data_IF_578138159666
#
_entry.id   IF_578138159666
#
_cell.length_a   1.000
_cell.length_b   1.000
_cell.length_c   1.000
_cell.angle_alpha   90.00
_cell.angle_beta   90.00
_cell.angle_gamma   90.00
#
_symmetry.space_group_name_H-M   'P 1'
#
loop_
_entity.id
_entity.type
_entity.pdbx_description
1 polymer ?
#
# COMPACT_ATOMS: atom_id res chain seq x y z
N UNK A 1 16.24 8.57 -7.92
CA UNK A 1 14.43 7.69 -7.50
C UNK A 1 13.65 8.42 -8.29
N UNK A 2 13.39 10.14 -8.32
CA UNK A 2 12.52 10.91 -9.51
C UNK A 2 13.10 11.18 -10.76
N UNK A 3 14.46 10.72 -10.60
CA UNK A 3 14.35 10.70 -12.44
C UNK A 3 14.38 9.47 -13.22
N UNK A 4 13.81 8.25 -12.24
CA UNK A 4 13.11 7.08 -12.73
C UNK A 4 11.77 7.34 -13.58
N UNK A 5 11.60 6.72 -15.18
CA UNK A 5 9.98 7.30 -15.36
C UNK A 5 8.97 6.11 -14.66
N UNK A 6 9.77 4.98 -14.52
CA UNK A 6 8.86 4.02 -14.10
C UNK A 6 8.42 4.35 -12.87
N UNK A 7 9.51 4.88 -12.06
CA UNK A 7 9.18 5.36 -10.56
C UNK A 7 8.10 6.34 -10.70
N UNK A 8 8.47 7.20 -11.12
CA UNK A 8 7.44 8.64 -11.14
C UNK A 8 6.23 8.43 -11.74
N UNK A 9 5.94 7.61 -12.65
CA UNK A 9 4.91 7.18 -13.12
C UNK A 9 3.98 6.17 -12.63
N UNK A 10 4.28 5.42 -11.82
CA UNK A 10 3.95 4.68 -10.55
C UNK A 10 3.56 5.50 -9.20
N UNK A 11 4.24 6.30 -8.53
CA UNK A 11 3.64 7.24 -7.83
C UNK A 11 2.41 7.64 -8.59
N UNK A 12 2.80 8.38 -9.73
CA UNK A 12 1.38 9.43 -9.86
C UNK A 12 0.32 8.64 -9.87
N UNK A 13 0.31 7.33 -10.45
CA UNK A 13 -1.10 6.26 -10.24
C UNK A 13 -1.29 6.18 -9.19
N UNK A 14 -0.41 5.81 -8.24
CA UNK A 14 -0.40 5.53 -6.48
C UNK A 14 -1.44 7.06 -5.83
N UNK A 15 -0.54 7.74 -6.03
CA UNK A 15 -1.59 9.26 -5.16
C UNK A 15 -2.41 9.53 -6.25
N UNK A 16 -2.79 9.25 -7.37
CA UNK A 16 -4.66 9.37 -7.98
C UNK A 16 -5.24 8.52 -7.07
N UNK A 17 -4.92 7.25 -7.32
CA UNK A 17 -5.97 6.61 -6.75
C UNK A 17 -6.05 6.58 -5.21
N UNK A 18 -5.45 7.11 -4.49
CA UNK A 18 -5.13 7.52 -2.94
C UNK A 18 -6.03 8.94 -2.58
N UNK A 19 -6.13 9.83 -3.98
CA UNK A 19 -7.16 10.76 -4.05
C UNK A 19 -8.28 10.79 -4.09
N UNK A 20 -8.95 9.46 -4.87
CA UNK A 20 -10.20 9.36 -4.99
C UNK A 20 -10.91 8.45 -3.91
N UNK A 21 -10.01 8.26 -3.26
CA UNK A 21 -10.31 7.03 -1.88
C UNK A 21 -10.01 8.22 -0.14
N UNK A 22 -9.54 7.64 0.22
CA UNK A 22 -8.67 7.76 1.67
C UNK A 22 -8.05 9.32 1.96
N UNK A 23 -7.65 9.42 0.33
CA UNK A 23 -6.87 11.10 0.42
C UNK A 23 -7.84 12.21 0.04
N UNK A 24 -9.36 11.33 -0.20
CA UNK A 24 -9.96 12.32 -0.63
C UNK A 24 -10.65 13.54 0.47
N UNK A 25 -10.65 15.09 0.03
CA UNK A 25 -10.59 16.14 1.68
C UNK A 25 -11.68 15.62 2.22
N UNK A 26 -12.94 15.40 1.88
CA UNK A 26 -14.12 15.12 2.34
C UNK A 26 -14.02 13.93 3.55
N UNK A 27 -12.73 12.67 2.70
CA UNK A 27 -12.30 11.52 4.05
C UNK A 27 -11.56 12.22 4.49
N UNK A 28 -10.67 13.13 4.58
CA UNK A 28 -9.51 13.52 5.17
C UNK A 28 -10.67 14.54 6.72
N UNK A 29 -10.93 15.38 6.12
CA UNK A 29 -12.17 16.38 6.77
C UNK A 29 -12.99 15.14 8.03
N UNK A 30 -13.89 14.30 7.70
CA UNK A 30 -14.11 13.76 8.21
C UNK A 30 -14.07 12.95 9.14
N UNK A 31 -12.46 12.33 8.63
CA UNK A 31 -11.79 12.37 9.99
C UNK A 31 -11.18 13.35 11.07
N UNK A 32 -10.99 14.35 10.98
CA UNK A 32 -10.38 15.34 11.62
C UNK A 32 -11.57 15.98 12.58
N UNK A 33 -12.55 15.83 11.78
CA UNK A 33 -14.11 16.12 12.57
C UNK A 33 -14.42 15.22 13.61
N UNK A 34 -13.96 13.48 13.25
CA UNK A 34 -13.71 12.67 14.45
C UNK A 34 -13.39 12.74 15.35
N UNK A 35 -11.95 12.75 15.05
CA UNK A 35 -10.97 13.59 16.20
C UNK A 35 -10.84 14.50 17.12
N UNK A 36 -11.98 15.52 16.69
CA UNK A 36 -12.17 16.76 17.41
C UNK A 36 -13.53 16.27 18.51
N UNK A 37 -14.10 15.22 18.24
CA UNK A 37 -14.97 15.10 19.29
C UNK A 37 -14.53 14.35 20.08
N UNK A 38 -13.13 13.62 20.19
CA UNK A 38 -12.18 13.13 21.46
C UNK A 38 -12.14 14.11 21.86
N UNK A 39 -11.43 15.24 21.43
CA UNK A 39 -10.63 16.35 21.88
C UNK A 39 -11.44 17.11 22.91
N UNK A 40 -12.46 17.46 22.90
CA UNK A 40 -13.04 18.50 23.12
C UNK A 40 -12.84 18.89 24.64
N UNK A 41 -13.06 17.83 25.27
CA UNK A 41 -12.39 18.31 27.07
C UNK A 41 -11.43 18.57 27.32
N UNK A 42 -10.12 17.87 26.44
CA UNK A 42 -8.70 17.79 26.66
C UNK A 42 -8.44 19.28 25.92
N UNK A 43 -8.67 19.62 24.77
CA UNK A 43 -8.22 21.00 24.54
C UNK A 43 -8.94 22.48 24.95
N UNK A 44 -10.06 22.19 26.03
CA UNK A 44 -10.41 23.09 26.83
C UNK A 44 -9.42 23.19 28.39
N UNK A 45 -9.09 22.33 28.91
CA UNK A 45 -8.02 22.30 29.87
C UNK A 45 -6.79 22.35 29.65
N UNK A 46 -6.40 22.57 28.53
CA UNK A 46 -5.47 22.76 27.79
C UNK A 46 -4.80 23.94 27.83
N UNK A 47 -5.85 24.90 27.02
CA UNK A 47 -5.69 26.18 27.13
C UNK A 47 -6.55 27.23 28.48
N UNK A 48 -7.20 26.33 29.26
CA UNK A 48 -7.21 26.96 30.01
C UNK A 48 -5.96 27.14 31.21
N UNK A 49 -5.17 25.69 31.12
CA UNK A 49 -4.14 25.79 31.24
C UNK A 49 -2.59 26.61 31.36
N UNK A 50 -3.17 26.54 29.82
CA UNK A 50 -1.75 27.16 28.95
C UNK A 50 -2.21 28.07 27.95
N UNK A 51 -2.75 29.70 28.24
CA UNK A 51 -3.68 30.72 27.36
C UNK A 51 -2.69 30.99 26.24
N UNK A 52 -2.34 30.43 25.37
CA UNK A 52 -1.37 30.76 24.14
C UNK A 52 -2.32 30.96 22.90
N UNK A 53 -3.59 30.09 23.07
CA UNK A 53 -4.40 30.68 22.03
C UNK A 53 -4.58 32.39 21.23
N UNK A 54 -4.07 32.52 20.57
CA UNK A 54 -4.02 33.79 19.72
C UNK A 54 -2.72 34.87 19.70
N UNK A 55 -1.39 33.72 20.32
CA UNK A 55 0.09 33.85 20.51
C UNK A 55 0.49 33.55 20.01
N UNK A 56 2.01 34.35 19.25
CA UNK A 56 2.90 33.71 18.37
C UNK A 56 3.75 32.66 19.13
N UNK A 57 3.65 31.07 18.58
CA UNK A 57 4.71 30.39 19.45
C UNK A 57 5.91 30.31 18.08
N UNK A 58 7.14 30.74 18.74
CA UNK A 58 8.24 30.13 17.77
C UNK A 58 8.35 28.60 17.90
N UNK A 59 8.80 28.09 17.04
CA UNK A 59 8.85 28.58 15.56
C UNK A 59 7.58 28.12 14.36
N UNK A 60 6.30 27.94 14.96
CA UNK A 60 5.37 28.13 14.21
C UNK A 60 4.77 29.08 13.08
N UNK A 61 4.35 28.75 11.71
CA UNK A 61 3.72 29.99 11.19
C UNK A 61 2.76 30.90 11.83
N UNK A 62 3.09 32.56 11.49
CA UNK A 62 2.38 32.99 12.27
C UNK A 62 0.11 33.11 11.63
N UNK A 63 0.50 31.52 10.23
CA UNK A 63 -0.90 31.83 10.14
C UNK A 63 -1.67 31.21 11.59
N UNK A 64 -0.88 30.91 11.98
CA UNK A 64 -1.90 29.33 12.96
C UNK A 64 -1.62 30.36 14.66
N UNK A 65 -0.93 31.59 14.49
CA UNK A 65 -0.74 32.75 15.69
C UNK A 65 -2.39 33.68 15.58
N UNK A 66 -3.23 33.18 14.29
CA UNK A 66 -4.06 34.40 14.18
C UNK A 66 -5.37 33.95 14.78
N UNK A 67 -5.10 32.02 15.03
CA UNK A 67 -6.48 31.49 15.52
C UNK A 67 -6.58 32.05 16.91
N UNK A 68 -7.33 32.49 17.45
CA UNK A 68 -8.04 32.42 18.63
C UNK A 68 -9.37 31.51 19.37
N UNK A 69 -9.25 30.66 18.93
CA UNK A 69 -9.93 28.88 19.11
C UNK A 69 -9.87 27.91 18.55
N UNK A 70 -9.90 27.02 19.23
CA UNK A 70 -9.46 25.36 18.59
C UNK A 70 -10.24 25.57 17.26
N UNK A 71 -11.16 25.76 17.02
CA UNK A 71 -12.10 25.58 16.08
C UNK A 71 -12.13 26.58 14.31
N UNK A 72 -10.91 27.56 15.22
CA UNK A 72 -10.48 27.85 14.57
C UNK A 72 -8.67 27.57 13.93
N UNK A 73 -8.19 26.95 14.41
CA UNK A 73 -7.19 25.81 14.61
C UNK A 73 -7.53 24.93 13.03
N UNK A 74 -8.76 24.20 13.92
CA UNK A 74 -9.06 22.92 12.61
C UNK A 74 -9.23 23.89 11.62
N UNK A 75 -10.11 25.41 10.91
CA UNK A 75 -10.37 25.32 9.91
C UNK A 75 -8.73 25.69 9.16
N UNK A 76 -8.06 26.14 9.81
CA UNK A 76 -6.41 26.52 9.14
C UNK A 76 -5.96 25.39 8.81
N UNK A 77 -6.04 24.31 9.94
CA UNK A 77 -5.61 22.90 9.28
C UNK A 77 -5.99 22.44 8.13
N UNK A 78 -7.82 22.19 8.05
CA UNK A 78 -8.60 22.21 6.62
C UNK A 78 -7.79 22.70 5.64
N UNK A 79 -7.74 24.07 5.58
CA UNK A 79 -7.78 25.14 4.54
C UNK A 79 -6.56 24.28 4.08
N UNK A 80 -5.45 24.26 4.69
CA UNK A 80 -4.13 23.76 4.75
C UNK A 80 -3.90 22.26 3.90
N UNK A 81 -4.63 21.83 4.44
CA UNK A 81 -4.63 20.21 3.88
C UNK A 81 -5.00 20.07 2.05
N UNK A 82 -6.20 20.74 2.36
CA UNK A 82 -7.19 20.68 0.84
C UNK A 82 -6.35 21.63 0.20
N UNK A 83 -5.64 23.18 -0.20
CA UNK A 83 -4.65 23.62 -0.62
C UNK A 83 -3.58 22.84 -1.02
N UNK A 84 -2.68 22.07 -0.26
CA UNK A 84 -1.72 20.95 -0.14
C UNK A 84 -1.86 19.99 -0.85
N UNK A 85 -3.13 19.30 -1.12
CA UNK A 85 -3.65 18.53 -1.93
C UNK A 85 -3.76 18.85 -2.89
N UNK A 86 -3.96 19.52 -3.19
CA UNK A 86 -4.74 20.45 -4.57
C UNK A 86 -3.14 20.92 -5.41
N UNK A 87 -2.61 21.31 -4.91
CA UNK A 87 -0.75 22.32 -5.37
C UNK A 87 -0.22 20.52 -5.35
N UNK A 88 -0.21 19.64 -4.82
CA UNK A 88 0.53 17.75 -5.22
C UNK A 88 -0.14 17.50 -6.30
N UNK A 89 -1.72 17.34 -6.30
CA UNK A 89 -2.72 17.24 -7.79
C UNK A 89 -1.77 17.51 -9.04
N UNK A 90 -1.54 18.93 -8.75
CA UNK A 90 -0.42 19.41 -9.90
C UNK A 90 0.69 19.92 -10.26
N UNK A 91 1.60 19.19 -9.14
CA UNK A 91 3.13 19.35 -9.47
C UNK A 91 3.79 18.04 -8.79
N UNK A 92 2.70 16.48 -8.81
CA UNK A 92 3.17 15.55 -8.55
C UNK A 92 3.64 15.37 -9.69
N UNK A 93 5.05 14.94 -10.27
CA UNK A 93 5.81 14.20 -11.45
C UNK A 93 4.69 13.47 -12.22
N UNK A 94 5.00 12.73 -13.45
CA UNK A 94 4.60 11.81 -14.05
C UNK A 94 3.26 11.91 -14.63
N UNK A 95 2.89 10.78 -15.11
CA UNK A 95 2.10 10.55 -16.18
C UNK A 95 1.55 9.08 -15.21
N UNK A 96 0.20 9.24 -15.68
CA UNK A 96 -0.90 7.81 -14.98
C UNK A 96 -0.89 7.12 -15.79
N UNK A 97 -0.16 6.52 -16.93
CA UNK A 97 0.07 5.39 -17.89
C UNK A 97 0.58 4.58 -17.25
N UNK A 98 0.25 3.22 -17.45
CA UNK A 98 0.50 1.83 -17.37
C UNK A 98 -0.17 1.34 -15.43
N UNK A 99 -1.10 2.30 -14.98
CA UNK A 99 -1.58 1.76 -13.75
C UNK A 99 -1.65 0.73 -12.83
N UNK A 100 -1.96 -0.24 -13.96
CA UNK A 100 -2.53 -1.13 -13.61
C UNK A 100 -1.45 -2.43 -13.65
N UNK A 101 0.04 -1.83 -14.12
CA UNK A 101 0.94 -2.98 -13.96
C UNK A 101 1.74 -2.20 -12.68
N UNK A 102 1.71 -1.44 -12.25
CA UNK A 102 1.71 -1.19 -10.62
C UNK A 102 0.87 -0.98 -9.74
N UNK A 103 -0.42 -2.47 -9.63
CA UNK A 103 -1.21 -1.87 -9.17
C UNK A 103 -0.61 -2.67 -7.90
N UNK A 104 -1.13 -1.57 -6.36
CA UNK A 104 -0.36 -1.87 -4.94
C UNK A 104 -0.84 -3.35 -4.87
N UNK A 105 0.10 -4.60 -4.57
CA UNK A 105 -0.35 -5.72 -3.62
C UNK A 105 -1.46 -4.90 -2.83
N UNK A 106 -2.87 -5.50 -2.21
CA UNK A 106 -3.60 -5.22 -1.35
C UNK A 106 -2.96 -4.79 -0.19
N UNK A 107 -3.59 -3.93 0.41
CA UNK A 107 -2.90 -3.47 1.95
C UNK A 107 -3.54 -4.97 2.69
N UNK A 108 -3.89 -5.43 2.59
CA UNK A 108 -4.02 -6.73 3.26
C UNK A 108 -2.85 -7.25 3.38
N UNK A 109 -2.40 -7.12 2.28
CA UNK A 109 -0.35 -8.28 1.65
C UNK A 109 0.18 -7.29 2.48
N UNK A 110 0.35 -6.07 2.24
CA UNK A 110 0.95 -4.79 2.72
C UNK A 110 0.98 -4.96 4.46
N UNK A 111 1.69 -5.98 5.25
CA UNK A 111 1.70 -5.61 6.59
C UNK A 111 2.44 -4.62 6.58
N UNK A 112 2.56 -3.53 7.31
CA UNK A 112 3.10 -2.27 7.63
C UNK A 112 4.51 -3.08 8.40
N UNK A 113 5.92 -3.03 7.86
CA UNK A 113 7.11 -3.67 8.79
C UNK A 113 7.01 -2.25 9.75
N UNK A 114 6.63 -1.84 10.74
CA UNK A 114 7.48 -1.20 11.92
C UNK A 114 8.97 -0.74 11.24
N UNK A 115 8.84 1.10 10.94
CA UNK A 115 10.03 1.53 10.82
C UNK A 115 10.84 1.34 11.25
N UNK A 116 12.29 0.08 10.69
CA UNK A 116 13.92 0.03 10.77
C UNK A 116 14.04 -1.34 10.18
N UNK A 117 13.39 -1.77 9.46
CA UNK A 117 14.13 -3.24 8.63
C UNK A 117 13.45 -3.23 7.49
N UNK A 118 13.87 -2.19 6.59
CA UNK A 118 13.89 -2.72 4.70
C UNK A 118 14.72 -3.60 4.37
N UNK A 119 14.93 -4.63 5.31
CA UNK A 119 15.33 -5.99 4.02
C UNK A 119 14.25 -5.89 2.99
N UNK A 120 14.99 -5.29 1.90
CA UNK A 120 14.47 -5.79 0.45
C UNK A 120 13.35 -7.16 0.72
N UNK A 121 12.41 -7.00 1.05
CA UNK A 121 11.32 -8.32 0.55
C UNK A 121 11.63 -8.38 -0.08
N UNK A 122 12.54 -9.97 -1.03
CA UNK A 122 12.27 -10.46 -2.08
C UNK A 122 11.45 -11.03 -1.84
N UNK A 123 9.86 -10.60 -2.39
CA UNK A 123 8.94 -10.98 -2.47
C UNK A 123 8.46 -11.74 -3.83
N UNK A 124 8.03 -13.07 -3.45
CA UNK A 124 7.36 -13.68 -4.55
C UNK A 124 5.54 -13.85 -4.24
N UNK A 125 4.83 -13.28 -5.28
CA UNK A 125 3.18 -13.22 -5.06
C UNK A 125 3.01 -14.45 -5.74
N UNK A 126 1.79 -14.84 -5.32
CA UNK A 126 1.06 -16.34 -5.93
C UNK A 126 -0.47 -16.47 -5.85
N UNK A 127 -0.79 -16.29 -6.80
CA UNK A 127 -2.24 -15.65 -7.06
C UNK A 127 -2.91 -16.62 -8.11
N UNK A 128 -4.29 -16.67 -8.12
CA UNK A 128 -5.06 -16.47 -7.10
C UNK A 128 -5.01 -17.68 -6.16
N UNK A 129 -5.09 -17.43 -4.77
CA UNK A 129 -5.62 -18.52 -3.71
C UNK A 129 -7.34 -18.08 -3.27
N UNK A 130 -7.94 -19.04 -3.34
CA UNK A 130 -7.90 -20.59 -4.49
C UNK A 130 -7.53 -20.06 -5.75
N UNK A 131 -6.93 -21.38 -6.21
CA UNK A 131 -6.52 -21.19 -8.11
C UNK A 131 -7.75 -22.40 -8.64
N UNK A 132 -8.25 -21.85 -9.45
CA UNK A 132 -9.25 -22.75 -10.38
C UNK A 132 -8.41 -23.50 -11.57
N UNK A 133 -8.32 -22.23 -12.98
CA UNK A 133 -7.79 -22.57 -13.79
C UNK A 133 -6.11 -22.23 -14.53
N UNK A 134 -5.83 -21.28 -13.70
CA UNK A 134 -4.44 -20.83 -13.60
C UNK A 134 -3.59 -20.30 -12.16
N UNK A 135 -2.83 -20.70 -12.02
CA UNK A 135 -1.94 -19.85 -11.50
C UNK A 135 -1.12 -19.21 -11.69
N UNK A 136 -0.80 -17.66 -11.26
CA UNK A 136 0.30 -16.79 -11.53
C UNK A 136 1.04 -16.58 -10.43
N UNK A 137 2.18 -15.84 -10.91
CA UNK A 137 3.68 -16.16 -10.14
C UNK A 137 4.10 -15.26 -10.13
N UNK A 138 4.36 -14.08 -9.38
CA UNK A 138 5.37 -13.15 -9.86
C UNK A 138 6.47 -12.52 -8.67
N UNK A 139 7.53 -12.31 -9.56
CA UNK A 139 8.58 -12.25 -8.18
C UNK A 139 9.89 -11.01 -8.95
N UNK A 140 10.31 -10.05 -8.16
CA UNK A 140 11.20 -8.68 -8.31
C UNK A 140 12.50 -10.12 -8.60
N UNK A 141 12.90 -10.77 -8.27
CA UNK A 141 14.08 -11.64 -9.14
C UNK A 141 13.73 -12.62 -10.14
N UNK A 142 14.19 -12.93 -10.85
CA UNK A 142 14.32 -13.96 -11.53
C UNK A 142 13.72 -15.38 -11.24
N UNK A 143 13.01 -15.69 -11.09
CA UNK A 143 12.30 -17.18 -11.05
C UNK A 143 13.37 -18.05 -12.25
N UNK A 144 14.26 -19.15 -11.49
CA UNK A 144 14.44 -20.47 -11.93
C UNK A 144 13.76 -21.57 -12.16
N UNK A 145 12.66 -21.72 -10.82
CA UNK A 145 12.21 -23.04 -10.94
C UNK A 145 10.91 -22.38 -10.32
N UNK A 146 10.19 -23.06 -10.33
CA UNK A 146 8.52 -23.68 -9.75
C UNK A 146 8.59 -25.04 -9.50
N UNK A 147 8.19 -25.17 -8.33
CA UNK A 147 7.74 -26.74 -7.79
C UNK A 147 6.03 -26.53 -7.02
N UNK A 148 5.22 -27.69 -7.79
CA UNK A 148 3.76 -27.77 -6.42
C UNK A 148 4.38 -29.14 -6.18
N UNK A 149 3.95 -29.54 -4.79
CA UNK A 149 4.01 -30.55 -4.08
C UNK A 149 2.66 -30.54 -3.18
N UNK A 150 2.19 -31.67 -3.29
CA UNK A 150 1.17 -32.17 -2.49
C UNK A 150 1.34 -32.27 -0.42
N UNK A 151 0.56 -32.48 0.35
CA UNK A 151 0.70 -32.32 1.66
C UNK A 151 1.43 -33.29 2.11
N UNK A 152 1.83 -34.38 1.26
CA UNK A 152 3.23 -35.45 1.38
C UNK A 152 3.52 -35.27 1.13
N UNK A 153 4.53 -34.08 0.73
CA UNK A 153 5.70 -33.46 -0.14
C UNK A 153 6.16 -34.40 -1.24
N UNK A 154 5.21 -35.40 -2.03
CA UNK A 154 5.28 -35.76 -3.82
C UNK A 154 5.18 -34.97 -4.49
N UNK A 155 6.23 -34.59 -5.51
CA UNK A 155 6.09 -33.44 -6.44
C UNK A 155 5.21 -33.96 -7.56
N UNK A 156 4.24 -33.02 -7.56
CA UNK A 156 2.70 -33.12 -8.80
C UNK A 156 3.44 -32.38 -9.97
N UNK A 157 3.96 -31.17 -9.68
CA UNK A 157 4.32 -30.41 -10.80
C UNK A 157 5.62 -30.03 -10.55
N UNK A 158 6.82 -29.77 -11.71
CA UNK A 158 7.71 -29.27 -11.71
C UNK A 158 8.16 -28.69 -13.12
N UNK A 159 8.90 -26.91 -13.22
CA UNK A 159 9.15 -26.35 -14.43
C UNK A 159 10.70 -25.50 -14.18
N UNK A 160 11.66 -25.74 -15.15
CA UNK A 160 12.16 -24.80 -15.05
C UNK A 160 11.77 -23.35 -15.51
N UNK A 161 12.29 -22.26 -15.26
CA UNK A 161 11.34 -20.84 -15.72
C UNK A 161 12.71 -20.26 -15.84
N UNK A 162 12.77 -19.09 -17.10
CA UNK A 162 13.63 -17.68 -16.51
C UNK A 162 12.49 -16.77 -16.85
N UNK A 163 12.60 -16.00 -15.56
CA UNK A 163 11.72 -14.41 -15.75
C UNK A 163 11.39 -14.31 -14.51
N UNK A 164 10.24 -12.98 -14.73
CA UNK A 164 9.75 -12.25 -13.51
C UNK A 164 8.25 -12.89 -13.38
N UNK A 165 7.29 -13.01 -14.58
CA UNK A 165 6.45 -13.78 -14.11
C UNK A 165 6.30 -15.13 -14.87
N UNK A 166 5.28 -15.92 -14.43
CA UNK A 166 4.80 -16.89 -14.81
C UNK A 166 3.22 -17.22 -14.67
N UNK A 167 3.06 -17.83 -15.73
CA UNK A 167 1.31 -18.41 -15.73
C UNK A 167 1.17 -19.92 -16.26
N UNK A 168 0.97 -20.68 -15.12
CA UNK A 168 0.71 -21.96 -15.22
C UNK A 168 -0.33 -22.24 -15.23
N UNK A 169 -0.88 -23.01 -16.14
CA UNK A 169 -2.27 -23.83 -16.43
C UNK A 169 -2.82 -24.65 -15.06
N UNK A 170 -3.73 -24.96 -14.94
CA UNK A 170 -3.96 -26.24 -13.52
C UNK A 170 -4.90 -27.01 -13.72
N UNK A 171 -5.58 -26.74 -14.92
CA UNK A 171 -6.75 -27.54 -15.36
C UNK A 171 -6.36 -29.03 -15.76
N UNK A 172 -6.81 -29.95 -15.46
CA UNK A 172 -6.28 -31.16 -15.87
C UNK A 172 -5.09 -31.42 -15.27
N UNK A 173 -3.90 -30.81 -14.83
CA UNK A 173 -3.12 -31.01 -14.39
C UNK A 173 -2.90 -31.09 -12.87
N UNK A 174 -3.58 -30.50 -11.83
CA UNK A 174 -3.49 -30.56 -10.82
C UNK A 174 -5.04 -30.70 -9.65
N UNK A 175 -5.31 -32.05 -9.24
CA UNK A 175 -6.69 -32.14 -8.85
C UNK A 175 -7.27 -31.30 -7.52
N UNK A 176 -7.97 -30.91 -7.25
CA UNK A 176 -8.66 -30.17 -6.19
C UNK A 176 -7.64 -30.72 -4.80
N UNK A 177 -7.56 -29.78 -3.90
CA UNK A 177 -6.77 -30.25 -3.11
C UNK A 177 -5.82 -28.92 -2.41
N UNK A 178 -5.16 -28.61 -1.11
CA UNK A 178 -4.11 -28.34 -0.70
C UNK A 178 -2.65 -28.23 -0.56
N UNK A 179 -2.05 -27.63 -1.55
CA UNK A 179 -0.60 -27.75 -1.76
C UNK A 179 0.34 -26.54 -1.52
N UNK A 180 1.46 -27.28 -1.49
CA UNK A 180 3.00 -26.33 -1.71
C UNK A 180 3.08 -25.85 -2.99
N UNK A 181 3.32 -24.79 -3.03
CA UNK A 181 3.77 -24.20 -4.23
C UNK A 181 5.37 -23.46 -3.77
N UNK A 182 6.82 -23.94 -4.10
CA UNK A 182 8.18 -23.50 -4.23
C UNK A 182 8.62 -22.82 -5.20
N UNK A 183 8.57 -21.76 -5.08
CA UNK A 183 8.98 -20.90 -6.24
C UNK A 183 10.69 -20.49 -5.85
N UNK A 184 12.07 -20.90 -6.87
CA UNK A 184 13.20 -20.72 -6.92
C UNK A 184 13.07 -19.36 -7.61
N UNK A 185 14.43 -18.24 -6.82
CA UNK A 185 14.53 -17.01 -7.92
C UNK A 185 15.88 -17.38 -7.47
N UNK A 186 16.79 -16.74 -8.49
CA UNK A 186 18.30 -16.04 -8.45
C UNK A 186 18.32 -16.03 -7.16
N UNK A 187 17.82 -15.26 -5.98
CA UNK A 187 18.26 -15.15 -4.70
C UNK A 187 17.50 -15.19 -3.59
N UNK A 188 16.59 -16.01 -4.06
CA UNK A 188 15.51 -16.53 -2.06
C UNK A 188 14.91 -18.30 -2.99
N UNK A 189 14.18 -18.73 -1.73
CA UNK A 189 14.07 -19.61 -1.91
C UNK A 189 12.58 -19.71 -1.44
N UNK A 190 11.08 -19.51 -1.68
CA UNK A 190 9.71 -19.40 -0.69
C UNK A 190 9.02 -19.93 -1.41
N UNK A 191 8.06 -20.41 0.41
CA UNK A 191 7.05 -21.50 -0.32
C UNK A 191 5.46 -20.85 0.02
N UNK A 192 4.84 -21.24 -0.55
CA UNK A 192 3.01 -20.58 -0.45
C UNK A 192 2.25 -21.45 -0.38
N UNK A 193 1.66 -21.86 0.75
CA UNK A 193 0.67 -22.82 0.75
C UNK A 193 -0.58 -22.38 -0.10
N UNK A 194 -1.08 -23.04 -0.96
CA UNK A 194 -2.01 -23.00 -2.18
C UNK A 194 -3.38 -23.59 -2.01
N UNK A 195 -4.85 -23.44 -2.33
CA UNK A 195 -5.21 -24.15 -2.46
C UNK A 195 -6.03 -24.12 -4.22
N UNK A 196 -6.32 -25.68 -4.70
CA UNK A 196 -6.51 -25.67 -5.72
C UNK A 196 -8.05 -26.15 -5.56
N UNK A 197 -9.15 -25.34 -6.41
CA UNK A 197 -10.48 -26.19 -6.47
C UNK A 197 -10.80 -25.51 -7.77
N UNK A 198 -11.31 -26.89 -9.22
CA UNK A 198 -11.73 -26.69 -9.84
C UNK A 198 -13.95 -26.40 -9.33
N UNK A 199 -14.37 -25.27 -10.86
CA UNK A 199 -15.41 -25.52 -11.44
C UNK A 199 -15.91 -27.27 -11.17
#
# INVERSE_FOLDING_TARGET
MLGDTMFVNALRCRWDSLRQTIFHADTINAYIDSMETYLMESQTRNFLRWPVMGIYLWPNSWFYAAAISHNEVLGYMKTWIEGRSIWLDQNIPGVAQYCDVYEPVPDSVVGIPAPGKAEELKVVNVYPNPASDALYIQSVEEIEQITISNMLGQEVYSELRNGHYVKLSTVGIIPNGIYLVTVKTTGSLQVKKIVFSGN
#
